data_IF_684530168186
#
_entry.id   IF_684530168186
#
_cell.length_a   1.000
_cell.length_b   1.000
_cell.length_c   1.000
_cell.angle_alpha   90.00
_cell.angle_beta   90.00
_cell.angle_gamma   90.00
#
_symmetry.space_group_name_H-M   'P 1'
#
loop_
_entity.id
_entity.type
_entity.pdbx_description
1 polymer ?
#
# COMPACT_ATOMS: atom_id res chain seq x y z
N UNK A 1 -10.79 -13.27 16.72
CA UNK A 1 -12.20 -12.90 16.67
C UNK A 1 -12.86 -13.38 15.58
N UNK A 2 -14.25 -13.43 15.37
CA UNK A 2 -15.09 -13.59 13.96
C UNK A 2 -14.83 -11.89 13.42
N UNK A 3 -14.70 -12.16 12.36
CA UNK A 3 -14.88 -10.96 10.99
C UNK A 3 -16.43 -10.10 11.33
N UNK A 4 -15.93 -9.05 11.64
CA UNK A 4 -17.39 -8.32 12.01
C UNK A 4 -18.34 -8.51 11.20
N UNK A 5 -19.66 -8.36 11.26
CA UNK A 5 -21.05 -9.17 10.53
C UNK A 5 -20.76 -7.96 9.26
N UNK A 6 -21.18 -8.38 8.22
CA UNK A 6 -21.15 -7.38 7.04
C UNK A 6 -20.10 -7.23 6.26
N UNK A 7 -18.82 -7.96 6.85
CA UNK A 7 -17.54 -7.60 6.31
C UNK A 7 -17.13 -8.57 5.52
N UNK A 8 -16.38 -8.48 4.36
CA UNK A 8 -15.64 -9.41 3.47
C UNK A 8 -14.59 -9.13 3.39
N UNK A 9 -13.22 -10.03 3.88
CA UNK A 9 -12.17 -10.62 4.06
C UNK A 9 -11.45 -10.04 2.58
N UNK A 10 -10.27 -9.79 2.58
CA UNK A 10 -9.49 -9.90 1.53
C UNK A 10 -9.41 -11.00 0.34
N UNK A 11 -8.69 -11.96 0.97
CA UNK A 11 -9.52 -13.66 0.57
C UNK A 11 -10.48 -13.93 -0.15
N UNK A 12 -11.45 -13.52 0.16
CA UNK A 12 -12.47 -13.37 -0.75
C UNK A 12 -12.89 -12.55 -1.91
N UNK A 13 -12.39 -11.34 -2.07
CA UNK A 13 -12.19 -10.62 -2.84
C UNK A 13 -11.82 -10.98 -4.47
N UNK A 14 -12.12 -10.38 -5.87
CA UNK A 14 -11.97 -11.27 -6.69
C UNK A 14 -10.46 -10.13 -7.44
N UNK A 15 -10.12 -9.16 -6.66
CA UNK A 15 -9.31 -8.49 -6.63
C UNK A 15 -7.73 -9.35 -5.86
N UNK A 16 -8.18 -10.59 -5.00
CA UNK A 16 -7.14 -11.47 -4.59
C UNK A 16 -7.15 -12.61 -5.36
N UNK A 17 -7.60 -12.88 -6.47
CA UNK A 17 -7.68 -14.10 -7.60
C UNK A 17 -6.31 -13.90 -8.28
N UNK A 18 -5.80 -12.89 -8.67
CA UNK A 18 -4.58 -13.07 -9.40
C UNK A 18 -3.30 -13.69 -8.09
N UNK A 19 -3.34 -13.34 -7.25
CA UNK A 19 -2.46 -13.92 -6.13
C UNK A 19 -2.85 -14.93 -5.96
N UNK A 20 -4.21 -15.76 -6.13
CA UNK A 20 -4.23 -16.82 -5.32
C UNK A 20 -3.91 -17.76 -6.39
N UNK A 21 -4.16 -17.30 -7.57
CA UNK A 21 -3.49 -17.78 -8.77
C UNK A 21 -2.28 -18.23 -8.72
N UNK A 22 -0.96 -17.39 -8.72
CA UNK A 22 -0.10 -17.25 -8.42
C UNK A 22 0.33 -18.21 -7.64
N UNK A 23 -0.14 -18.46 -6.38
CA UNK A 23 0.28 -19.13 -5.12
C UNK A 23 -0.08 -20.26 -5.59
N UNK A 24 -1.43 -20.81 -6.50
CA UNK A 24 -1.58 -21.88 -6.72
C UNK A 24 -0.43 -22.66 -8.02
N UNK A 25 -0.17 -21.86 -9.11
CA UNK A 25 1.21 -22.16 -9.80
C UNK A 25 2.04 -22.56 -8.94
N UNK A 26 3.19 -21.45 -8.29
CA UNK A 26 4.11 -22.18 -6.89
C UNK A 26 3.76 -23.75 -6.10
N UNK A 27 2.74 -23.77 -6.00
CA UNK A 27 2.05 -24.74 -4.88
C UNK A 27 2.26 -26.51 -6.39
N UNK A 28 2.11 -25.74 -7.19
CA UNK A 28 1.99 -26.72 -8.20
C UNK A 28 3.11 -27.12 -8.94
N UNK A 29 4.24 -26.27 -9.13
CA UNK A 29 5.74 -26.43 -9.33
C UNK A 29 5.92 -26.77 -8.76
N UNK A 30 6.23 -26.83 -7.67
CA UNK A 30 6.72 -27.41 -5.70
C UNK A 30 6.40 -28.66 -6.01
N UNK A 31 5.66 -29.21 -6.14
CA UNK A 31 4.73 -30.10 -5.89
C UNK A 31 5.07 -30.92 -7.41
N UNK A 32 5.07 -30.97 -8.29
CA UNK A 32 5.47 -31.12 -9.77
C UNK A 32 6.94 -31.35 -9.67
N UNK A 33 7.60 -31.21 -8.93
CA UNK A 33 9.40 -31.02 -9.01
C UNK A 33 9.56 -32.15 -7.83
N UNK A 34 8.72 -32.06 -6.77
CA UNK A 34 9.22 -33.65 -6.08
C UNK A 34 8.43 -34.59 -6.86
N UNK A 35 7.30 -34.81 -7.27
CA UNK A 35 6.93 -35.79 -8.00
C UNK A 35 7.80 -36.61 -9.44
N UNK A 36 8.70 -35.52 -9.87
CA UNK A 36 9.31 -35.53 -10.92
C UNK A 36 10.35 -36.68 -11.00
N UNK A 37 11.08 -36.32 -9.21
CA UNK A 37 12.26 -36.62 -8.46
C UNK A 37 11.62 -37.96 -8.29
N UNK A 38 10.70 -38.34 -7.89
CA UNK A 38 9.97 -39.19 -6.89
C UNK A 38 9.56 -40.59 -7.98
N UNK A 39 9.69 -39.84 -9.21
CA UNK A 39 8.62 -41.07 -10.37
C UNK A 39 10.16 -41.64 -10.96
N UNK A 40 11.32 -40.59 -11.47
CA UNK A 40 12.98 -41.30 -11.47
C UNK A 40 13.58 -41.87 -11.05
N UNK A 41 13.30 -41.88 -9.07
CA UNK A 41 13.86 -43.02 -8.64
C UNK A 41 12.89 -44.54 -8.64
N UNK A 42 12.12 -44.27 -8.76
CA UNK A 42 10.98 -45.61 -8.05
C UNK A 42 11.14 -46.28 -9.87
N UNK A 43 11.20 -45.49 -10.58
CA UNK A 43 10.74 -46.69 -12.15
C UNK A 43 12.02 -46.30 -12.98
N UNK A 44 12.89 -45.43 -13.08
CA UNK A 44 14.21 -45.27 -13.86
C UNK A 44 15.14 -45.53 -12.70
N UNK A 45 14.67 -45.94 -12.06
CA UNK A 45 16.33 -47.13 -11.27
C UNK A 45 17.19 -45.69 -10.70
N UNK A 46 16.66 -44.60 -10.91
CA UNK A 46 18.27 -43.28 -10.37
C UNK A 46 18.32 -43.59 -9.05
N UNK A 47 19.61 -42.81 -7.95
CA UNK A 47 19.93 -42.71 -6.95
C UNK A 47 18.85 -42.39 -6.36
N UNK A 48 18.37 -42.37 -4.84
CA UNK A 48 17.78 -41.68 -4.36
C UNK A 48 18.68 -40.21 -3.76
N UNK A 49 19.17 -40.30 -4.23
CA UNK A 49 20.06 -38.72 -3.97
C UNK A 49 19.34 -37.58 -5.09
N UNK A 50 19.11 -38.15 -6.26
CA UNK A 50 18.14 -37.70 -7.28
C UNK A 50 16.66 -37.16 -6.57
N UNK A 51 16.11 -37.42 -5.63
CA UNK A 51 15.05 -37.70 -5.04
C UNK A 51 15.49 -36.26 -4.14
N UNK A 52 16.36 -36.62 -3.44
CA UNK A 52 16.46 -35.20 -2.25
C UNK A 52 16.59 -34.30 -3.08
N UNK A 53 17.84 -34.53 -4.11
CA UNK A 53 17.81 -32.93 -4.58
C UNK A 53 16.70 -32.03 -5.11
N UNK A 54 15.63 -33.05 -5.92
CA UNK A 54 14.17 -32.70 -6.21
C UNK A 54 13.25 -32.08 -4.91
N UNK A 55 13.97 -32.72 -3.76
CA UNK A 55 12.89 -32.06 -2.64
C UNK A 55 13.54 -30.97 -2.10
N UNK A 56 14.62 -30.56 -2.39
CA UNK A 56 15.57 -29.90 -1.90
C UNK A 56 15.69 -28.56 -2.54
N UNK A 57 14.87 -29.01 -3.63
CA UNK A 57 14.58 -27.80 -4.62
C UNK A 57 13.10 -27.19 -4.53
N UNK A 58 12.43 -28.31 -4.95
CA UNK A 58 10.86 -27.87 -4.19
C UNK A 58 11.21 -26.54 -2.97
N UNK A 59 11.20 -27.25 -1.96
CA UNK A 59 11.68 -26.44 -0.53
C UNK A 59 12.31 -25.23 -0.92
N UNK A 60 12.85 -24.76 -2.07
CA UNK A 60 13.76 -23.60 -2.17
C UNK A 60 12.80 -22.74 -2.73
N UNK A 61 12.21 -23.18 -3.95
CA UNK A 61 11.28 -22.75 -4.62
C UNK A 61 9.99 -22.13 -3.87
N UNK A 62 9.51 -23.29 -2.89
CA UNK A 62 8.33 -22.55 -2.18
C UNK A 62 8.59 -21.23 -1.19
N UNK A 63 10.25 -21.56 -0.55
CA UNK A 63 10.35 -20.74 0.41
C UNK A 63 10.57 -19.24 -0.33
N UNK A 64 11.46 -19.35 -1.44
CA UNK A 64 11.60 -17.96 -2.31
C UNK A 64 10.35 -17.12 -2.88
N UNK A 65 9.72 -17.96 -3.48
CA UNK A 65 8.13 -17.06 -3.66
C UNK A 65 6.81 -17.72 -3.07
N UNK A 66 6.72 -18.92 -2.80
CA UNK A 66 5.13 -19.20 -1.76
C UNK A 66 5.64 -18.21 -0.73
N UNK A 67 5.82 -18.09 0.12
CA UNK A 67 5.95 -17.44 1.03
C UNK A 67 5.73 -16.17 1.29
N UNK A 68 5.96 -15.40 0.36
CA UNK A 68 5.79 -14.05 -0.08
C UNK A 68 4.41 -13.88 -0.50
N UNK A 69 4.15 -14.73 -1.73
CA UNK A 69 2.75 -14.72 -2.20
C UNK A 69 1.56 -15.00 -1.37
N UNK A 70 1.68 -15.96 -0.55
CA UNK A 70 0.58 -16.36 0.69
C UNK A 70 0.89 -15.67 1.79
N UNK A 71 2.01 -14.39 1.86
CA UNK A 71 1.46 -12.93 2.60
C UNK A 71 0.53 -12.21 1.80
N UNK A 72 0.58 -11.87 0.61
CA UNK A 72 -0.47 -10.78 0.01
C UNK A 72 -1.52 -11.21 -0.28
N UNK A 73 -2.29 -12.96 -0.14
CA UNK A 73 -2.86 -13.66 -0.44
C UNK A 73 -3.93 -13.43 0.96
N UNK A 74 -3.16 -13.18 2.34
CA UNK A 74 -3.49 -13.35 3.87
C UNK A 74 -3.52 -11.95 4.26
N UNK A 75 -3.76 -10.78 3.38
CA UNK A 75 -3.69 -9.39 3.63
C UNK A 75 -4.98 -9.55 4.78
N UNK A 76 -4.61 -8.98 6.35
CA UNK A 76 -5.64 -8.80 7.67
C UNK A 76 -6.03 -7.57 7.07
N UNK A 77 -7.21 -7.24 6.07
CA UNK A 77 -7.74 -6.02 5.47
C UNK A 77 -9.30 -6.50 5.24
N UNK A 78 -10.52 -6.15 5.95
CA UNK A 78 -11.81 -6.42 5.43
C UNK A 78 -12.42 -5.08 5.02
N UNK A 79 -13.35 -5.66 4.04
CA UNK A 79 -14.05 -4.54 3.49
C UNK A 79 -15.62 -4.54 3.32
N UNK A 80 -16.61 -3.68 3.87
CA UNK A 80 -18.11 -4.41 3.63
C UNK A 80 -18.62 -4.21 1.76
N UNK A 81 -19.88 -4.42 2.01
CA UNK A 81 -20.32 -5.06 1.00
C UNK A 81 -20.73 -3.55 -0.67
N UNK A 82 -20.50 -2.29 0.62
CA UNK A 82 -20.33 -0.79 -0.18
C UNK A 82 -18.88 -0.02 -0.94
N UNK A 83 -17.88 -1.33 -0.89
CA UNK A 83 -16.52 -0.90 -1.05
C UNK A 83 -16.16 -1.24 -2.35
N UNK A 84 -15.74 -0.37 -3.23
CA UNK A 84 -15.76 -0.30 -4.84
C UNK A 84 -14.85 -1.75 -5.14
N UNK A 85 -14.22 -2.29 -4.38
CA UNK A 85 -13.59 -3.88 -3.93
C UNK A 85 -14.89 -4.48 -4.27
N UNK A 86 -16.03 -4.67 -3.53
CA UNK A 86 -17.00 -5.86 -3.92
C UNK A 86 -17.68 -5.48 -5.06
N UNK A 87 -18.55 -4.21 -5.04
CA UNK A 87 -19.33 -3.49 -6.25
C UNK A 87 -18.91 -2.53 -6.65
N UNK A 88 -18.75 -1.87 -7.88
CA UNK A 88 -18.60 -0.70 -8.84
C UNK A 88 -19.56 0.51 -8.60
N UNK A 89 -20.77 -0.11 -8.42
CA UNK A 89 -21.72 1.22 -7.74
C UNK A 89 -22.25 1.26 -6.75
N UNK A 90 -21.37 1.88 -5.64
CA UNK A 90 -22.13 1.32 -4.28
C UNK A 90 -23.14 2.40 -3.70
N UNK A 91 -24.20 1.54 -2.99
CA UNK A 91 -25.82 2.52 -2.69
C UNK A 91 -25.29 2.91 -1.46
N UNK A 92 -24.11 2.19 -0.59
CA UNK A 92 -23.93 3.53 0.79
C UNK A 92 -22.88 3.84 1.18
N UNK A 93 -22.46 3.55 2.53
CA UNK A 93 -21.41 4.47 3.11
C UNK A 93 -19.97 2.65 2.96
N UNK A 94 -18.97 3.04 2.59
CA UNK A 94 -17.87 2.39 2.60
C UNK A 94 -17.58 2.63 3.82
N UNK A 95 -16.50 1.08 4.38
CA UNK A 95 -16.17 1.14 5.60
C UNK A 95 -14.81 -0.13 5.05
N UNK A 96 -13.70 0.25 6.09
CA UNK A 96 -12.03 -0.10 5.92
C UNK A 96 -12.07 -1.03 7.34
N UNK A 97 -11.88 -2.27 7.10
CA UNK A 97 -11.09 -2.61 8.68
C UNK A 97 -9.97 -3.17 8.76
N UNK A 98 -8.97 -3.50 9.14
CA UNK A 98 -7.79 -4.19 9.97
C UNK A 98 -7.75 -4.64 10.92
N UNK A 99 -7.55 -6.34 10.23
CA UNK A 99 -6.85 -6.74 11.80
C UNK A 99 -5.58 -6.95 11.99
N UNK A 100 -5.72 -6.19 13.92
CA UNK A 100 -4.51 -6.59 14.00
C UNK A 100 -3.90 -7.77 14.50
N UNK A 101 -3.00 -7.66 15.07
CA UNK A 101 -1.93 -8.90 15.87
C UNK A 101 -2.94 -9.53 17.50
N UNK A 102 -3.22 -8.93 17.96
CA UNK A 102 -4.25 -9.29 18.92
C UNK A 102 -5.25 -9.87 18.33
N UNK A 103 -5.59 -10.14 17.41
CA UNK A 103 -6.51 -10.72 16.49
C UNK A 103 -7.47 -9.73 16.34
N UNK A 104 -7.92 -9.33 17.03
CA UNK A 104 -9.13 -7.47 17.03
C UNK A 104 -9.54 -7.08 15.67
N UNK A 105 -10.52 -6.81 14.92
CA UNK A 105 -10.76 -5.77 14.37
C UNK A 105 -10.99 -4.70 14.29
N UNK A 106 -10.13 -3.33 13.94
CA UNK A 106 -10.65 -2.03 13.65
C UNK A 106 -10.84 -1.66 12.65
N UNK A 107 -11.95 -0.68 12.55
CA UNK A 107 -12.28 0.22 11.95
C UNK A 107 -11.20 1.16 11.68
N UNK A 108 -10.95 1.55 10.47
CA UNK A 108 -10.06 2.75 10.23
C UNK A 108 -10.29 3.97 10.07
N UNK A 109 -9.91 5.14 10.29
CA UNK A 109 -10.70 6.19 10.11
C UNK A 109 -10.34 6.94 9.39
N UNK A 110 -10.45 8.63 9.44
CA UNK A 110 -10.44 9.32 7.67
C UNK A 110 -8.66 8.97 7.36
N UNK A 111 -7.58 9.32 8.23
CA UNK A 111 -6.76 9.65 7.93
C UNK A 111 -6.04 8.22 6.87
N UNK A 112 -4.73 8.09 6.05
CA UNK A 112 -4.43 7.23 5.45
C UNK A 112 -2.89 6.88 6.76
N UNK A 113 -2.69 5.53 6.53
CA UNK A 113 -1.94 4.52 7.28
C UNK A 113 -0.20 4.69 7.28
N UNK A 114 -0.06 4.11 8.09
CA UNK A 114 1.67 4.17 8.23
C UNK A 114 2.23 2.99 9.12
N UNK A 115 3.25 2.60 8.84
CA UNK A 115 4.28 1.68 9.55
C UNK A 115 5.31 2.10 10.07
N UNK A 116 5.23 2.19 11.98
CA UNK A 116 6.29 2.61 12.63
C UNK A 116 6.92 1.26 13.24
N UNK A 117 8.01 1.36 13.36
CA UNK A 117 8.71 0.12 13.80
C UNK A 117 8.63 0.05 15.38
N UNK A 118 8.07 -1.34 16.12
CA UNK A 118 8.24 -1.39 17.56
C UNK A 118 9.26 -1.82 17.87
N UNK A 119 10.32 -1.24 18.65
CA UNK A 119 11.27 -1.42 19.68
C UNK A 119 11.29 -2.60 20.72
N UNK A 120 9.74 -2.70 21.67
CA UNK A 120 9.54 -3.36 22.69
C UNK A 120 9.46 -4.74 22.69
N UNK A 121 8.16 -4.13 21.60
CA UNK A 121 7.49 -6.06 21.54
C UNK A 121 8.06 -6.49 19.62
N UNK A 122 8.87 -5.41 19.25
CA UNK A 122 9.34 -6.04 17.54
C UNK A 122 8.29 -6.02 16.59
N UNK A 123 8.71 -5.85 15.58
CA UNK A 123 7.94 -6.12 13.96
C UNK A 123 7.52 -4.21 14.38
N UNK A 124 5.99 -4.35 13.33
CA UNK A 124 5.70 -2.86 13.24
C UNK A 124 4.06 -2.93 13.86
N UNK A 125 4.16 -1.18 14.49
CA UNK A 125 2.58 -0.28 14.78
C UNK A 125 2.10 0.06 13.46
N UNK A 126 0.67 -0.01 13.62
CA UNK A 126 0.04 0.80 12.52
C UNK A 126 -0.70 2.09 13.29
N UNK A 127 -0.04 3.28 12.57
CA UNK A 127 -0.19 4.58 13.07
C UNK A 127 -0.90 5.58 11.88
N UNK A 128 -2.21 6.50 12.48
CA UNK A 128 -2.54 7.32 11.60
C UNK A 128 -1.15 8.21 10.93
N UNK A 129 -1.50 8.59 9.72
CA UNK A 129 -0.42 9.67 9.27
C UNK A 129 -1.34 10.82 8.93
N UNK A 130 -1.45 11.63 10.40
CA UNK A 130 -1.74 13.26 10.54
C UNK A 130 -1.29 13.04 11.78
N UNK A 131 -1.26 14.89 11.80
CA UNK A 131 -0.44 15.12 12.72
C UNK A 131 0.27 14.62 13.88
N UNK A 132 -0.49 13.72 15.06
CA UNK A 132 0.00 13.35 15.97
C UNK A 132 0.85 12.16 16.21
N UNK A 133 0.35 11.32 15.02
CA UNK A 133 1.10 10.15 14.80
C UNK A 133 0.27 9.01 15.15
N UNK A 134 -0.91 9.04 15.65
CA UNK A 134 -2.59 8.36 16.38
C UNK A 134 -1.67 7.03 16.51
N UNK A 135 -1.03 6.42 17.10
CA UNK A 135 -1.26 4.80 17.01
C UNK A 135 -2.33 4.38 17.39
N UNK A 136 -2.85 3.42 16.09
CA UNK A 136 -3.79 2.44 15.91
C UNK A 136 -3.68 1.06 16.81
N UNK A 137 -2.82 -0.02 16.64
CA UNK A 137 -2.21 -1.01 17.20
C UNK A 137 -1.21 -1.38 16.57
N UNK A 138 -0.53 -2.90 17.34
CA UNK A 138 0.28 -3.64 16.73
C UNK A 138 0.03 -4.38 15.28
N UNK A 139 0.55 -4.57 14.21
CA UNK A 139 0.24 -4.54 13.27
C UNK A 139 0.79 -6.16 12.69
N UNK A 140 1.99 -6.33 12.95
CA UNK A 140 2.88 -7.40 12.73
C UNK A 140 3.94 -7.67 13.55
N UNK A 141 4.36 -8.62 14.03
CA UNK A 141 5.64 -9.43 14.53
C UNK A 141 6.65 -9.27 13.45
N UNK A 142 6.41 -9.47 12.41
CA UNK A 142 7.17 -9.47 11.34
C UNK A 142 8.31 -8.55 11.10
N UNK A 143 10.10 -9.15 10.98
CA UNK A 143 10.84 -8.02 10.62
C UNK A 143 10.38 -7.24 9.20
N UNK A 144 10.31 -8.26 8.28
CA UNK A 144 9.99 -8.17 6.58
C UNK A 144 9.48 -6.74 6.13
N UNK A 145 10.07 -5.93 6.60
CA UNK A 145 9.19 -4.04 6.20
C UNK A 145 9.17 -3.97 4.53
N UNK A 146 9.72 -5.07 3.60
CA UNK A 146 9.11 -4.94 2.01
C UNK A 146 7.71 -5.35 2.23
N UNK A 147 7.57 -6.43 2.87
CA UNK A 147 6.17 -7.40 2.60
C UNK A 147 5.04 -6.53 3.40
N UNK A 148 5.21 -6.14 4.25
CA UNK A 148 4.76 -4.89 5.13
C UNK A 148 4.02 -3.75 4.32
N UNK A 149 4.69 -3.32 4.21
CA UNK A 149 4.80 -1.95 3.24
C UNK A 149 4.07 -2.64 2.21
N UNK A 150 3.91 -3.55 1.33
CA UNK A 150 2.98 -3.70 0.10
C UNK A 150 1.69 -3.70 0.67
N UNK A 151 1.28 -4.91 2.13
CA UNK A 151 -0.12 -4.60 2.49
C UNK A 151 -0.55 -3.43 2.87
N UNK A 152 0.06 -2.52 4.15
CA UNK A 152 -0.14 -1.07 3.70
C UNK A 152 -0.54 -0.17 2.42
N UNK A 153 0.30 -0.41 1.12
CA UNK A 153 0.13 0.20 -0.09
C UNK A 153 -1.76 -0.42 -0.20
N UNK A 154 -1.99 -1.75 -0.18
CA UNK A 154 -3.35 -1.77 -0.46
C UNK A 154 -4.12 -1.76 0.08
N UNK A 155 -3.95 -1.53 1.65
CA UNK A 155 -5.06 -0.99 2.57
C UNK A 155 -4.88 0.47 2.58
N UNK A 156 -3.86 1.39 2.31
CA UNK A 156 -4.26 2.86 1.73
C UNK A 156 -4.98 3.09 0.53
N UNK A 157 -4.90 2.03 -0.70
CA UNK A 157 -6.14 2.01 -1.86
C UNK A 157 -7.30 1.98 -1.47
N UNK A 158 -7.84 0.87 -0.58
CA UNK A 158 -8.90 0.69 0.00
C UNK A 158 -9.59 2.18 0.50
N UNK A 159 -9.07 2.60 1.46
CA UNK A 159 -9.36 4.06 2.13
C UNK A 159 -9.36 5.10 1.40
N UNK A 160 -8.44 5.18 -0.27
CA UNK A 160 -8.52 5.98 -0.88
C UNK A 160 -10.22 6.28 -1.61
N UNK A 161 -10.35 4.70 -2.23
CA UNK A 161 -11.36 4.37 -2.72
C UNK A 161 -12.94 4.63 -1.61
N UNK A 162 -12.20 3.91 -0.61
CA UNK A 162 -13.91 4.28 0.53
C UNK A 162 -14.23 5.90 0.51
N UNK A 163 -13.09 6.59 0.47
CA UNK A 163 -13.29 8.28 0.90
C UNK A 163 -13.43 8.80 -0.18
N UNK A 164 -13.28 8.06 -2.10
CA UNK A 164 -14.43 8.75 -3.38
C UNK A 164 -15.85 8.11 -2.59
N UNK A 165 -16.00 7.23 -2.37
CA UNK A 165 -17.38 6.30 -2.15
C UNK A 165 -18.00 7.39 -0.91
N UNK A 166 -17.85 7.82 0.14
CA UNK A 166 -17.86 8.72 1.42
C UNK A 166 -18.19 10.26 0.67
N UNK A 167 -17.81 10.75 -0.07
CA UNK A 167 -17.55 12.39 -0.84
C UNK A 167 -16.88 12.80 0.43
N UNK A 168 -15.53 12.06 0.74
CA UNK A 168 -14.36 12.75 1.39
C UNK A 168 -13.99 13.77 0.14
N UNK A 169 -13.96 14.64 0.51
CA UNK A 169 -13.51 16.12 -1.04
C UNK A 169 -11.79 15.61 -0.69
N UNK A 170 -11.53 15.06 -1.75
CA UNK A 170 -9.74 14.58 -2.01
C UNK A 170 -8.82 15.90 -2.36
N UNK A 171 -8.06 16.43 -1.09
CA UNK A 171 -6.89 17.59 -0.98
C UNK A 171 -6.53 17.77 -3.06
N UNK A 172 -6.35 16.33 -3.31
CA UNK A 172 -5.65 16.27 -4.83
C UNK A 172 -6.41 17.06 -5.77
N UNK A 173 -8.08 16.83 -5.33
CA UNK A 173 -8.81 17.79 -6.68
C UNK A 173 -9.37 19.04 -5.86
N UNK A 174 -9.43 19.15 -4.82
CA UNK A 174 -8.92 20.60 -4.43
C UNK A 174 -7.79 21.92 -4.76
N UNK A 175 -6.35 20.67 -5.08
CA UNK A 175 -5.81 21.43 -5.72
C UNK A 175 -6.08 21.84 -7.01
N UNK A 176 -6.58 20.65 -7.78
CA UNK A 176 -6.69 20.72 -9.54
C UNK A 176 -7.64 22.12 -9.43
N UNK A 177 -8.83 21.88 -8.73
CA UNK A 177 -10.08 23.18 -8.73
C UNK A 177 -9.39 24.63 -8.39
N UNK A 178 -8.22 24.73 -7.72
CA UNK A 178 -6.78 25.47 -7.64
C UNK A 178 -6.37 25.28 -8.38
N UNK A 179 -5.88 25.12 -9.44
CA UNK A 179 -5.18 25.00 -10.48
C UNK A 179 -6.30 25.49 -11.68
N UNK A 180 -7.31 25.08 -12.12
CA UNK A 180 -8.62 25.51 -13.47
C UNK A 180 -8.90 26.92 -12.55
N UNK A 181 -8.83 27.52 -11.35
CA UNK A 181 -8.99 28.89 -10.96
C UNK A 181 -7.99 29.87 -11.17
N UNK A 182 -7.93 30.10 -12.50
CA UNK A 182 -6.87 31.22 -13.18
C UNK A 182 -7.62 32.25 -12.20
N UNK A 183 -6.16 32.08 -10.93
CA UNK A 183 -6.12 33.51 -10.26
C UNK A 183 -4.35 33.84 -11.36
N UNK A 184 -5.29 34.49 -12.53
CA UNK A 184 -4.98 35.26 -13.92
C UNK A 184 -3.54 35.84 -13.31
N UNK A 185 -2.34 35.58 -14.00
CA UNK A 185 -1.24 36.05 -13.31
C UNK A 185 -1.50 37.47 -12.24
N UNK A 186 -1.28 37.47 -11.44
CA UNK A 186 -1.46 38.92 -10.44
C UNK A 186 -0.43 40.17 -11.49
N UNK A 187 -0.88 40.53 -12.65
CA UNK A 187 -0.21 41.71 -13.07
C UNK A 187 0.54 42.11 -12.41
N UNK A 188 2.29 41.67 -12.38
CA UNK A 188 3.14 42.45 -11.85
C UNK A 188 3.34 43.68 -12.71
N UNK A 189 2.40 44.99 -12.08
CA UNK A 189 2.61 46.33 -12.12
C UNK A 189 4.11 46.58 -11.82
N UNK A 190 5.18 46.44 -12.84
CA UNK A 190 6.29 47.07 -12.52
C UNK A 190 6.12 48.18 -12.59
N UNK A 191 6.58 49.01 -11.59
CA UNK A 191 6.52 50.57 -11.49
C UNK A 191 7.40 51.02 -12.70
N UNK A 192 6.52 51.95 -13.37
CA UNK A 192 6.89 52.33 -14.57
C UNK A 192 8.68 53.24 -14.70
N UNK A 193 9.28 52.88 -15.74
CA UNK A 193 10.46 53.59 -15.76
C UNK A 193 10.66 55.20 -15.64
N UNK A 194 9.74 55.53 -14.38
CA UNK A 194 9.71 57.20 -14.43
C UNK A 194 11.47 57.04 -14.13
N UNK A 195 12.57 58.13 -14.81
CA UNK A 195 13.96 58.14 -14.69
C UNK A 195 13.88 59.34 -12.91
N UNK A 196 14.42 58.01 -12.47
CA UNK A 196 14.30 58.47 -10.69
C UNK A 196 15.90 59.23 -10.99
N UNK A 197 15.38 61.00 -11.13
CA UNK A 197 16.84 61.31 -10.80
C UNK A 197 17.22 61.36 -9.67
N UNK A 198 18.65 60.75 -9.70
CA UNK A 198 19.19 60.45 -8.71
C UNK A 198 19.35 61.68 -7.90
N UNK A 199 18.85 62.87 -7.06
CA UNK A 199 19.48 63.72 -6.91
C UNK A 199 20.57 63.33 -5.23
N UNK A 200 21.69 63.01 -5.68
CA UNK A 200 22.97 62.42 -4.81
C UNK A 200 24.27 62.76 -5.10
N UNK A 201 25.06 63.50 -4.40
CA UNK A 201 26.01 63.98 -4.62
C UNK A 201 27.13 63.50 -5.45
N UNK A 202 26.88 62.55 -5.87
CA UNK A 202 27.71 61.28 -6.81
C UNK A 202 26.95 61.74 -8.55
N UNK A 203 25.87 62.12 -8.60
CA UNK A 203 24.92 62.32 -9.99
C UNK A 203 25.41 63.77 -10.45
N UNK A 204 26.19 65.05 -9.37
CA UNK A 204 26.79 66.10 -9.50
C UNK A 204 28.26 65.97 -10.12
N UNK A 205 28.67 64.54 -9.88
CA UNK A 205 29.97 64.77 -10.44
C UNK A 205 30.42 64.12 -11.28
N UNK A 206 28.98 62.98 -11.79
CA UNK A 206 29.18 62.65 -13.72
C UNK A 206 28.96 63.60 -14.40
N UNK A 207 28.36 64.56 -13.78
CA UNK A 207 27.17 65.73 -15.01
C UNK A 207 28.08 66.76 -14.90
N UNK A 208 29.53 66.55 -15.06
CA UNK A 208 30.50 67.61 -14.82
C UNK A 208 31.85 66.66 -15.63
N UNK A 209 31.09 67.41 -17.60
CA UNK A 209 32.23 67.51 -18.49
C UNK A 209 31.29 67.29 -19.79
#
# INVERSE_FOLDING_TARGET
MAVPKGLITFDKLDLCLPYKRQLQIIIAVSSATTIIGLILTLFAGFSILISLICLALSVIIFALFGYETMALVKIPLAVNMNHPFVEEEPIGKATVHVKLSNDEWQELGKHRIRIIKDELIGGYNLVEDFEDYKVIGHYSHSNKKPRIMKQIIIINQALSLRDGVNGVEDPIEDARERENLDYGLLERKWLDEEELTAEGPLAKLINKD
#
